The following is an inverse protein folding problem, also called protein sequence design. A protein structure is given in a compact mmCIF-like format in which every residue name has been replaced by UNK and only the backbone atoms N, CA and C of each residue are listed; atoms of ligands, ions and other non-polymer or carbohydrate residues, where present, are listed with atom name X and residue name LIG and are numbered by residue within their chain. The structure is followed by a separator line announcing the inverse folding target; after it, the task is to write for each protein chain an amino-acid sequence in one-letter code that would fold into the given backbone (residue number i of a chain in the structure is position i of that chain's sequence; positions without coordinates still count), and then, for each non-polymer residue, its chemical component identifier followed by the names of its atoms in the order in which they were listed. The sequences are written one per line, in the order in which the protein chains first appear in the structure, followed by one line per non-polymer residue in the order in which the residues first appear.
data_IF_967547029521
#
_entry.id   IF_967547029521
#
_cell.length_a   1.000
_cell.length_b   1.000
_cell.length_c   1.000
_cell.angle_alpha   90.00
_cell.angle_beta   90.00
_cell.angle_gamma   90.00
#
_symmetry.space_group_name_H-M   'P 1'
#
loop_
_entity.id
_entity.type
_entity.pdbx_description
1 polymer ?
#
# COMPACT_ATOMS: atom_id res chain seq x y z
N UNK A 1 -17.33 -24.34 -7.07
CA UNK A 1 -17.27 -23.52 -5.73
C UNK A 1 -15.75 -23.25 -5.77
N UNK A 2 -15.18 -22.35 -6.56
CA UNK A 2 -13.69 -22.49 -6.89
C UNK A 2 -13.35 -21.33 -6.87
N UNK A 3 -13.37 -20.54 -5.52
CA UNK A 3 -13.15 -19.32 -5.03
C UNK A 3 -11.72 -19.44 -5.03
N UNK A 4 -11.03 -18.85 -6.08
CA UNK A 4 -10.07 -18.15 -6.58
C UNK A 4 -8.87 -18.22 -5.82
N UNK A 5 -8.07 -19.43 -6.40
CA UNK A 5 -6.53 -19.22 -5.72
C UNK A 5 -5.20 -18.95 -5.59
N UNK A 6 -5.84 -17.88 -6.77
CA UNK A 6 -4.45 -16.80 -7.58
C UNK A 6 -4.81 -15.25 -6.82
N UNK A 7 -4.64 -14.96 -5.74
CA UNK A 7 -4.50 -13.70 -5.47
C UNK A 7 -3.94 -12.75 -6.61
N UNK A 8 -4.10 -11.78 -7.10
CA UNK A 8 -3.75 -10.81 -7.72
C UNK A 8 -3.44 -9.34 -7.13
N UNK A 9 -2.17 -9.15 -7.29
CA UNK A 9 -1.74 -7.40 -6.69
C UNK A 9 -0.74 -6.88 -7.42
N UNK A 10 -0.28 -5.56 -6.33
CA UNK A 10 0.71 -4.78 -7.31
C UNK A 10 1.67 -4.01 -6.06
N UNK A 11 2.68 -3.86 -6.70
CA UNK A 11 3.55 -3.12 -5.24
C UNK A 11 3.37 -1.48 -5.35
N UNK A 12 2.86 -1.09 -4.63
CA UNK A 12 2.83 0.64 -4.69
C UNK A 12 3.69 1.29 -4.14
N UNK A 13 4.25 2.13 -4.27
CA UNK A 13 5.33 3.33 -3.25
C UNK A 13 4.56 4.25 -3.24
N UNK A 14 3.66 5.07 -2.44
CA UNK A 14 3.38 5.91 -1.70
C UNK A 14 4.33 6.95 -1.21
N UNK A 15 5.31 7.17 -0.89
CA UNK A 15 6.15 7.89 -0.85
C UNK A 15 6.55 8.59 -2.10
N UNK A 16 6.49 7.95 -3.21
CA UNK A 16 6.96 8.94 -4.52
C UNK A 16 5.70 9.41 -5.20
N UNK A 17 4.50 9.59 -4.19
CA UNK A 17 3.46 10.33 -4.74
C UNK A 17 2.72 11.21 -3.27
N UNK A 18 1.90 12.11 -3.77
CA UNK A 18 1.49 12.81 -2.95
C UNK A 18 0.39 12.19 -2.16
N UNK A 19 0.42 12.38 -0.91
CA UNK A 19 -0.97 11.82 -0.19
C UNK A 19 -2.52 11.99 -0.86
N UNK A 20 -2.50 13.41 -1.34
CA UNK A 20 -4.09 13.85 -2.28
C UNK A 20 -3.97 12.67 -3.37
N UNK A 21 -3.07 11.82 -3.59
CA UNK A 21 -3.12 10.81 -4.88
C UNK A 21 -3.42 9.90 -4.58
N UNK A 22 -3.14 9.26 -3.56
CA UNK A 22 -3.13 7.69 -3.06
C UNK A 22 -4.50 6.99 -3.03
N UNK A 23 -5.91 7.92 -2.25
CA UNK A 23 -7.34 7.60 -2.82
C UNK A 23 -7.88 6.68 -4.49
N UNK A 24 -7.01 7.90 -4.84
CA UNK A 24 -7.52 8.37 -6.61
C UNK A 24 -6.81 6.86 -7.10
N UNK A 25 -5.67 6.68 -6.43
CA UNK A 25 -4.70 5.30 -6.94
C UNK A 25 -5.45 4.18 -6.73
N UNK A 26 -5.76 4.08 -5.48
CA UNK A 26 -6.31 2.48 -5.03
C UNK A 26 -7.50 2.13 -5.09
N UNK A 27 -7.95 3.11 -5.11
CA UNK A 27 -10.09 3.19 -6.25
C UNK A 27 -10.18 2.94 -7.61
N UNK A 28 -8.66 3.05 -8.36
CA UNK A 28 -8.10 2.90 -9.58
C UNK A 28 -7.75 1.21 -9.67
N UNK A 29 -7.06 1.10 -8.76
CA UNK A 29 -6.61 -0.33 -8.88
C UNK A 29 -7.60 -1.73 -8.31
N UNK A 30 -8.84 -0.95 -7.28
CA UNK A 30 -10.09 -1.65 -6.89
C UNK A 30 -10.53 -2.16 -8.03
N UNK A 31 -10.92 -0.84 -9.25
CA UNK A 31 -11.74 -0.79 -10.46
C UNK A 31 -10.89 -1.81 -11.25
N UNK A 32 -9.60 -2.23 -11.30
CA UNK A 32 -8.81 -2.98 -12.12
C UNK A 32 -9.04 -4.48 -12.25
N UNK A 33 -9.29 -4.62 -10.44
CA UNK A 33 -9.65 -5.81 -10.04
C UNK A 33 -8.35 -6.69 -8.63
N UNK A 34 -7.62 -5.48 -8.36
CA UNK A 34 -6.55 -6.21 -7.70
C UNK A 34 -7.43 -6.10 -6.16
N UNK A 35 -6.65 -7.16 -5.86
CA UNK A 35 -6.96 -6.80 -4.00
C UNK A 35 -6.29 -6.78 -2.59
N UNK A 36 -4.64 -6.54 -2.98
CA UNK A 36 -3.93 -6.52 -2.26
C UNK A 36 -2.53 -5.52 -2.92
N UNK A 37 -1.94 -4.59 -2.04
CA UNK A 37 -1.03 -3.82 -2.46
C UNK A 37 0.35 -3.97 -1.02
N UNK A 38 1.44 -4.13 -1.71
CA UNK A 38 2.62 -4.05 -1.16
C UNK A 38 2.97 -2.90 -0.95
N UNK A 39 3.55 -2.75 0.07
CA UNK A 39 4.14 -0.80 0.61
C UNK A 39 5.36 -1.23 1.27
N UNK A 40 6.24 -0.11 1.15
CA UNK A 40 7.17 0.48 2.71
C UNK A 40 8.43 -1.15 2.46
N UNK A 41 8.66 -1.45 1.07
CA UNK A 41 9.76 -2.23 0.89
C UNK A 41 11.00 -1.59 0.81
N UNK A 42 11.13 -0.30 0.24
CA UNK A 42 12.75 0.31 0.32
C UNK A 42 12.46 1.70 1.22
N UNK A 43 11.47 1.47 1.80
CA UNK A 43 11.08 2.82 2.78
C UNK A 43 11.65 2.64 4.15
N UNK A 44 12.67 2.19 4.19
CA UNK A 44 13.36 2.03 5.52
C UNK A 44 14.18 3.39 6.48
N UNK A 45 14.93 4.30 5.56
CA UNK A 45 14.94 5.56 5.59
C UNK A 45 13.73 6.47 5.51
N UNK A 46 12.57 5.84 5.48
CA UNK A 46 11.56 6.66 5.91
C UNK A 46 11.05 6.40 7.22
N UNK A 47 10.68 5.13 7.81
CA UNK A 47 10.52 4.30 8.74
C UNK A 47 11.23 4.16 10.01
N UNK A 48 12.65 4.54 9.74
CA UNK A 48 13.62 5.07 10.47
C UNK A 48 14.57 6.26 10.35
N UNK A 49 14.07 7.23 10.61
CA UNK A 49 14.91 8.70 9.86
C UNK A 49 15.78 8.63 11.00
N UNK A 50 15.93 8.05 11.76
CA UNK A 50 16.93 8.01 13.62
C UNK A 50 16.82 7.16 14.18
N UNK A 51 18.15 6.46 14.26
CA UNK A 51 18.35 5.07 15.31
C UNK A 51 17.10 5.18 16.70
N UNK A 52 16.50 4.11 16.58
CA UNK A 52 15.55 4.26 17.29
C UNK A 52 14.19 5.04 17.43
N UNK A 53 13.81 5.53 16.48
CA UNK A 53 13.05 6.66 16.22
C UNK A 53 12.37 6.18 15.18
N UNK A 54 10.99 5.17 14.84
CA UNK A 54 10.16 4.64 13.94
C UNK A 54 9.03 4.92 13.59
N UNK A 55 8.48 5.78 12.48
CA UNK A 55 7.53 6.20 11.52
C UNK A 55 6.91 5.23 10.75
N UNK A 56 5.89 4.19 11.40
CA UNK A 56 5.31 3.18 11.26
C UNK A 56 4.27 3.70 10.35
N UNK A 57 3.87 4.75 9.72
CA UNK A 57 2.35 5.24 8.84
C UNK A 57 2.80 4.82 7.47
N UNK A 58 3.68 4.37 7.11
CA UNK A 58 3.21 3.44 5.74
C UNK A 58 3.11 1.70 5.48
N UNK A 59 4.15 1.70 6.95
CA UNK A 59 3.99 -0.11 7.32
C UNK A 59 2.37 -0.56 7.89
N UNK A 60 1.07 0.07 7.95
CA UNK A 60 -0.06 -0.43 8.08
C UNK A 60 -0.75 -1.60 6.98
N UNK A 61 -0.55 -3.35 7.09
CA UNK A 61 -0.97 -3.81 5.92
C UNK A 61 -2.49 -3.64 5.65
N UNK A 62 -2.78 -2.84 4.31
CA UNK A 62 -3.82 -2.09 3.78
C UNK A 62 -4.08 -3.41 2.57
N UNK A 63 -5.55 -3.61 2.78
CA UNK A 63 -6.14 -4.15 1.61
C UNK A 63 -6.89 -3.28 0.70
N UNK A 64 -6.69 -3.58 -0.56
CA UNK A 64 -7.04 -2.10 -1.46
C UNK A 64 -8.24 -1.50 -1.07
N UNK A 65 -9.29 -2.32 -1.06
CA UNK A 65 -11.01 -2.18 -0.93
C UNK A 65 -10.88 -1.63 0.67
N UNK A 66 -10.13 -1.18 1.56
CA UNK A 66 -10.36 -0.40 2.79
C UNK A 66 -9.23 0.56 3.26
N UNK A 67 -8.40 0.31 2.24
CA UNK A 67 -7.14 2.04 2.07
C UNK A 67 -7.78 3.12 2.05
N UNK A 68 -8.57 3.65 2.92
CA UNK A 68 -8.70 4.50 3.21
C UNK A 68 -7.58 5.39 4.14
N UNK A 69 -7.03 6.41 3.46
CA UNK A 69 -6.35 7.01 4.73
C UNK A 69 -6.60 7.40 5.88
#
# INVERSE_FOLDING_TARGET
MTRDLTLTGVYYYPEHWEESQWERDFKKMHELGFEFTHFAEFAWAQLEPEEGRYGLRLARPCRISCCQV
#
